data_IF_413764926340
#
_entry.id   IF_413764926340
#
_cell.length_a   1.000
_cell.length_b   1.000
_cell.length_c   1.000
_cell.angle_alpha   90.00
_cell.angle_beta   90.00
_cell.angle_gamma   90.00
#
_symmetry.space_group_name_H-M   'P 1'
#
loop_
_entity.id
_entity.type
_entity.pdbx_description
1 polymer ?
#
# COMPACT_ATOMS: atom_id res chain seq x y z
N UNK A 1 -7.81 18.08 -18.35
CA UNK A 1 -6.12 18.01 -17.84
C UNK A 1 -5.93 16.94 -18.24
N UNK A 2 -4.64 16.82 -18.75
CA UNK A 2 -3.56 15.26 -19.04
C UNK A 2 -3.32 14.52 -18.04
N UNK A 3 -3.10 13.88 -17.61
CA UNK A 3 -2.62 12.75 -16.88
C UNK A 3 -0.89 13.03 -17.20
N UNK A 4 -0.18 13.41 -15.92
CA UNK A 4 1.15 13.42 -15.82
C UNK A 4 1.92 12.36 -15.70
N UNK A 5 0.87 11.11 -14.81
CA UNK A 5 1.73 10.08 -14.73
C UNK A 5 0.77 8.96 -14.55
N UNK A 6 1.15 7.62 -14.84
CA UNK A 6 0.23 6.58 -14.89
C UNK A 6 -0.99 6.21 -14.09
N UNK A 7 -0.59 6.96 -12.66
CA UNK A 7 -1.54 6.47 -11.22
C UNK A 7 -2.52 7.44 -11.67
N UNK A 8 -2.56 8.65 -12.29
CA UNK A 8 -3.65 9.65 -12.74
C UNK A 8 -4.25 9.14 -13.84
N UNK A 9 -3.67 8.65 -14.72
CA UNK A 9 -3.93 7.99 -15.80
C UNK A 9 -5.09 6.93 -15.36
N UNK A 10 -4.48 6.18 -14.62
CA UNK A 10 -5.52 4.84 -13.94
C UNK A 10 -6.68 5.23 -13.42
N UNK A 11 -6.54 6.45 -12.11
CA UNK A 11 -7.69 6.84 -11.72
C UNK A 11 -8.57 7.17 -12.63
N UNK A 12 -8.36 8.41 -13.75
CA UNK A 12 -9.14 8.79 -14.57
C UNK A 12 -9.84 7.74 -15.36
N UNK A 13 -9.08 6.64 -15.94
CA UNK A 13 -9.94 5.74 -16.80
C UNK A 13 -10.04 4.32 -16.22
N UNK A 14 -10.04 4.41 -14.62
CA UNK A 14 -10.52 3.29 -14.08
C UNK A 14 -11.65 2.05 -14.39
N UNK A 15 -12.62 2.73 -14.64
CA UNK A 15 -14.01 2.19 -15.53
C UNK A 15 -13.53 1.48 -16.43
N UNK A 16 -12.72 2.30 -17.43
CA UNK A 16 -11.98 1.41 -19.01
C UNK A 16 -11.54 0.29 -18.98
N UNK A 17 -10.68 0.29 -17.36
CA UNK A 17 -9.61 -0.42 -17.22
C UNK A 17 -10.28 -1.91 -17.03
N UNK A 18 -10.86 -1.62 -15.52
CA UNK A 18 -11.53 -2.88 -14.82
C UNK A 18 -12.60 -3.38 -16.33
N UNK A 19 -12.98 -2.74 -17.25
CA UNK A 19 -13.66 -3.68 -18.63
C UNK A 19 -12.78 -4.09 -19.56
N UNK A 20 -11.81 -3.54 -19.92
CA UNK A 20 -10.52 -4.44 -20.83
C UNK A 20 -10.25 -5.78 -19.54
N UNK A 21 -9.93 -5.89 -18.90
CA UNK A 21 -9.66 -6.77 -17.46
C UNK A 21 -10.97 -7.80 -17.67
N UNK A 22 -11.94 -7.73 -17.66
CA UNK A 22 -13.65 -8.31 -17.43
C UNK A 22 -13.03 -8.92 -19.01
N UNK A 23 -12.96 -7.95 -19.91
CA UNK A 23 -12.79 -9.15 -21.20
C UNK A 23 -11.46 -9.73 -21.74
N UNK A 24 -10.82 -10.25 -20.84
CA UNK A 24 -9.42 -10.91 -20.26
C UNK A 24 -8.08 -10.01 -21.49
N UNK A 25 -8.41 -8.99 -21.56
CA UNK A 25 -7.21 -8.20 -22.07
C UNK A 25 -5.85 -8.33 -20.99
N UNK A 26 -4.68 -8.44 -21.59
CA UNK A 26 -3.68 -8.66 -20.51
C UNK A 26 -3.30 -7.27 -19.74
N UNK A 27 -3.00 -7.33 -18.30
CA UNK A 27 -2.21 -6.28 -17.45
C UNK A 27 -1.00 -5.07 -18.68
N UNK A 28 -0.21 -6.31 -19.67
CA UNK A 28 0.65 -5.66 -20.10
C UNK A 28 -0.07 -4.68 -21.44
N UNK A 29 -0.72 -4.88 -22.39
CA UNK A 29 -1.99 -4.71 -23.20
C UNK A 29 -2.42 -3.74 -22.60
N UNK A 30 -2.89 -3.42 -21.98
CA UNK A 30 -3.96 -2.66 -21.24
C UNK A 30 -2.64 -1.45 -20.55
N UNK A 31 -1.88 -1.70 -19.79
CA UNK A 31 -0.39 -0.48 -19.45
C UNK A 31 0.15 -0.14 -20.94
N UNK A 32 0.23 -0.74 -22.27
CA UNK A 32 0.84 -0.21 -23.05
C UNK A 32 -0.22 0.74 -23.55
N UNK A 33 -1.50 0.61 -23.79
CA UNK A 33 -2.32 1.57 -24.49
C UNK A 33 -2.77 2.24 -23.30
N UNK A 34 -2.52 2.57 -22.12
CA UNK A 34 -2.39 3.10 -21.66
C UNK A 34 -1.46 4.46 -21.52
N UNK A 35 -0.50 3.73 -21.69
CA UNK A 35 0.88 4.81 -21.78
C UNK A 35 0.52 5.23 -22.94
N UNK A 36 0.87 4.96 -24.34
CA UNK A 36 0.21 5.61 -25.43
C UNK A 36 -0.81 6.52 -25.67
N UNK A 37 -1.68 6.22 -25.36
CA UNK A 37 -2.92 6.93 -25.01
C UNK A 37 -2.44 8.78 -24.65
N UNK A 38 -1.64 8.77 -23.52
CA UNK A 38 -1.34 9.76 -22.90
C UNK A 38 0.56 10.37 -23.07
N UNK A 39 1.21 9.67 -24.17
CA UNK A 39 2.23 9.50 -24.10
C UNK A 39 2.96 9.87 -22.82
N UNK A 40 2.87 8.60 -22.06
CA UNK A 40 3.64 8.60 -20.76
C UNK A 40 4.28 7.73 -20.97
N UNK A 41 6.45 8.38 -21.02
CA UNK A 41 7.34 7.79 -21.64
C UNK A 41 7.92 7.11 -20.38
N UNK A 42 8.69 6.08 -19.86
CA UNK A 42 9.56 6.02 -18.56
C UNK A 42 8.87 5.07 -17.24
N UNK A 43 7.45 4.70 -17.63
CA UNK A 43 7.33 3.98 -16.47
C UNK A 43 7.30 2.35 -16.82
N UNK A 44 7.81 1.91 -15.60
CA UNK A 44 7.91 0.30 -15.16
C UNK A 44 6.22 -0.24 -15.31
N UNK A 45 5.86 -1.59 -16.02
CA UNK A 45 5.10 -2.32 -15.46
C UNK A 45 4.82 -2.83 -14.15
N UNK A 46 5.61 -2.70 -13.43
CA UNK A 46 5.57 -3.08 -11.60
C UNK A 46 4.61 -1.99 -10.86
N UNK A 47 5.09 -0.75 -11.15
CA UNK A 47 4.27 0.70 -11.45
C UNK A 47 2.79 0.37 -11.43
N UNK A 48 2.44 -0.65 -12.96
CA UNK A 48 1.13 0.08 -13.26
C UNK A 48 0.29 -0.80 -12.01
N UNK A 49 0.67 -2.21 -11.84
CA UNK A 49 -0.24 -2.94 -10.42
C UNK A 49 -0.77 -2.33 -9.59
N UNK A 50 0.89 -1.72 -8.60
CA UNK A 50 0.96 -0.83 -7.42
C UNK A 50 -0.35 0.34 -7.66
N UNK A 51 -0.17 1.31 -8.36
CA UNK A 51 -1.20 1.94 -9.10
C UNK A 51 -2.49 2.12 -9.47
N UNK A 52 -2.72 0.69 -10.00
CA UNK A 52 -4.14 0.11 -10.18
C UNK A 52 -4.58 -0.40 -8.63
N UNK A 53 -4.08 -1.01 -7.77
CA UNK A 53 -4.62 -1.12 -6.68
C UNK A 53 -4.73 0.24 -5.54
N UNK A 54 -3.96 1.13 -5.93
CA UNK A 54 -4.49 2.11 -5.07
C UNK A 54 -5.35 3.40 -5.59
N UNK A 55 -5.63 2.77 -7.07
CA UNK A 55 -6.50 3.85 -7.48
C UNK A 55 -8.25 2.71 -6.92
N UNK A 56 -8.19 1.07 -6.83
CA UNK A 56 -9.18 0.61 -6.70
C UNK A 56 -9.40 1.01 -5.18
N UNK A 57 -8.29 1.10 -4.18
CA UNK A 57 -8.64 1.15 -3.29
C UNK A 57 -8.97 2.65 -2.56
N UNK A 58 -8.96 3.82 -3.73
CA UNK A 58 -8.94 5.12 -3.36
C UNK A 58 -10.90 5.21 -3.69
N UNK A 59 -11.13 4.33 -5.03
CA UNK A 59 -12.31 4.34 -5.13
C UNK A 59 -13.46 3.53 -4.40
N UNK A 60 -12.74 2.84 -3.50
CA UNK A 60 -13.03 1.69 -2.41
C UNK A 60 -13.31 2.57 -0.99
N UNK A 61 -12.35 3.41 -1.03
CA UNK A 61 -12.60 4.05 0.01
C UNK A 61 -13.43 5.83 0.21
N UNK A 62 -13.40 5.57 -0.96
CA UNK A 62 -14.71 6.81 -1.76
C UNK A 62 -14.44 8.14 -0.85
N UNK A 63 -14.21 9.33 -1.98
CA UNK A 63 -15.53 10.35 -1.73
C UNK A 63 -14.54 11.27 -0.33
N UNK A 64 -13.62 11.29 0.19
CA UNK A 64 -12.90 12.20 0.78
C UNK A 64 -11.39 12.66 0.29
N UNK A 65 -11.24 13.89 -0.94
CA UNK A 65 -10.55 14.81 -0.92
C UNK A 65 -10.42 15.12 -2.25
N UNK A 66 -11.93 15.60 -2.71
CA UNK A 66 -12.12 16.74 -4.43
C UNK A 66 -12.68 17.34 -4.04
N UNK A 67 -12.37 18.41 -3.03
CA UNK A 67 -12.38 19.94 -3.00
C UNK A 67 -11.76 20.22 -2.02
N UNK A 68 -10.72 21.41 -2.63
CA UNK A 68 -9.93 21.95 -1.94
C UNK A 68 -8.89 21.70 -0.95
N UNK A 69 -7.80 21.69 -1.03
CA UNK A 69 -6.38 21.62 0.14
C UNK A 69 -6.86 23.41 -0.17
N UNK A 70 -7.56 23.47 1.18
CA UNK A 70 -7.30 24.99 2.15
C UNK A 70 -6.47 23.81 3.44
N UNK A 71 -5.75 25.12 3.57
CA UNK A 71 -4.97 25.00 5.02
C UNK A 71 -5.47 25.02 6.10
N UNK A 72 -5.53 24.08 6.71
CA UNK A 72 -6.22 24.69 8.65
C UNK A 72 -7.25 23.89 8.56
N UNK A 73 -7.46 22.90 9.38
CA UNK A 73 -8.11 23.25 10.90
C UNK A 73 -7.81 22.02 11.39
N UNK A 74 -7.29 22.47 12.32
CA UNK A 74 -6.70 21.62 13.82
C UNK A 74 -7.68 19.82 14.16
N UNK A 75 -8.35 19.93 13.88
CA UNK A 75 -8.68 18.57 14.07
C UNK A 75 -9.09 16.99 13.79
N UNK A 76 -7.89 16.74 13.18
CA UNK A 76 -7.37 15.48 12.40
C UNK A 76 -6.89 14.95 13.60
N UNK A 77 -8.13 14.57 15.53
CA UNK A 77 -7.29 13.53 15.71
C UNK A 77 -8.22 12.45 15.56
N UNK A 78 -7.28 11.56 14.62
CA UNK A 78 -7.71 10.13 14.25
C UNK A 78 -6.67 9.58 15.29
N UNK A 79 -7.26 9.86 16.87
CA UNK A 79 -6.64 8.69 17.60
C UNK A 79 -7.43 7.67 18.29
N UNK A 80 -7.39 6.62 17.33
CA UNK A 80 -7.92 5.02 17.57
C UNK A 80 -7.46 5.02 18.77
N UNK A 81 -6.99 5.31 20.12
CA UNK A 81 -6.56 4.89 21.08
C UNK A 81 -8.13 4.40 21.84
N UNK A 82 -9.25 4.11 22.00
CA UNK A 82 -10.20 3.28 22.45
C UNK A 82 -8.93 3.70 24.26
N UNK A 83 -9.16 4.31 25.14
CA UNK A 83 -8.52 4.40 26.14
C UNK A 83 -9.08 3.19 27.43
N UNK A 84 -8.44 2.62 27.54
CA UNK A 84 -8.50 1.65 28.31
C UNK A 84 -8.71 2.21 29.72
N UNK A 85 -9.95 1.46 30.36
CA UNK A 85 -10.32 2.38 31.64
C UNK A 85 -9.12 2.30 32.45
N UNK A 86 -9.35 2.82 33.61
CA UNK A 86 -7.93 2.68 34.85
C UNK A 86 -8.01 1.16 35.24
N UNK A 87 -6.48 0.64 35.34
CA UNK A 87 -6.86 -0.43 36.31
C UNK A 87 -7.28 -0.80 37.70
N UNK A 88 -8.26 -1.14 37.88
CA UNK A 88 -8.68 -1.78 39.08
C UNK A 88 -7.69 -3.05 39.15
N UNK A 89 -7.02 -3.74 40.36
CA UNK A 89 -6.37 -4.19 40.69
C UNK A 89 -6.82 -6.17 40.67
N UNK A 90 -6.97 -6.59 40.28
CA UNK A 90 -7.57 -7.94 39.66
C UNK A 90 -7.05 -9.09 38.81
N UNK A 91 -6.53 -9.86 39.50
CA UNK A 91 -5.38 -10.91 38.72
C UNK A 91 -6.29 -11.89 37.89
N UNK A 92 -6.02 -11.92 36.44
CA UNK A 92 -6.05 -12.87 35.76
C UNK A 92 -4.86 -13.41 34.78
N UNK A 93 -4.91 -14.88 34.57
CA UNK A 93 -3.79 -15.27 33.83
C UNK A 93 -3.48 -14.68 32.59
N UNK A 94 -2.28 -13.91 32.11
CA UNK A 94 -1.60 -13.88 30.66
C UNK A 94 -1.75 -14.86 29.83
N UNK A 95 -2.80 -15.53 29.46
CA UNK A 95 -1.95 -16.41 27.87
C UNK A 95 -1.17 -15.63 27.24
N UNK A 96 -0.20 -16.17 26.95
CA UNK A 96 0.70 -15.51 25.77
C UNK A 96 0.64 -15.43 24.77
N UNK A 97 0.32 -13.91 24.63
CA UNK A 97 0.36 -13.58 23.41
C UNK A 97 1.70 -13.92 22.73
N UNK A 98 1.49 -14.52 21.63
CA UNK A 98 2.85 -14.37 20.25
C UNK A 98 3.57 -13.41 20.62
N UNK A 99 4.56 -13.15 21.59
CA UNK A 99 4.97 -11.65 21.70
C UNK A 99 5.61 -11.06 20.62
N UNK A 100 5.22 -9.57 20.74
CA UNK A 100 6.73 -8.30 19.88
C UNK A 100 7.78 -8.90 19.45
N UNK A 101 8.10 -9.24 18.99
CA UNK A 101 9.62 -9.95 18.15
C UNK A 101 10.31 -8.37 18.67
N UNK A 102 11.18 -8.74 19.70
CA UNK A 102 12.18 -8.07 20.29
C UNK A 102 13.51 -7.59 19.87
N UNK A 103 14.07 -7.21 20.00
CA UNK A 103 15.77 -6.75 19.84
C UNK A 103 16.38 -7.88 20.12
N UNK A 104 16.38 -9.17 21.22
CA UNK A 104 16.46 -10.30 21.75
C UNK A 104 16.84 -10.79 20.57
N UNK A 105 15.26 -11.19 19.72
CA UNK A 105 15.17 -11.80 18.86
C UNK A 105 16.09 -11.82 17.49
N UNK A 106 16.77 -10.70 16.85
CA UNK A 106 17.80 -10.56 16.44
C UNK A 106 18.89 -10.40 16.89
N UNK A 107 19.30 -10.15 17.78
CA UNK A 107 20.67 -10.81 18.43
C UNK A 107 20.94 -11.95 17.93
N UNK A 108 19.69 -12.85 18.98
CA UNK A 108 19.99 -14.73 18.87
C UNK A 108 20.10 -15.16 16.82
N UNK A 109 19.52 -14.56 16.12
CA UNK A 109 19.59 -14.81 14.66
C UNK A 109 20.85 -14.29 14.48
N UNK A 110 21.18 -13.00 14.56
CA UNK A 110 22.29 -12.85 14.30
C UNK A 110 24.15 -13.56 14.33
N UNK A 111 23.74 -14.36 15.66
CA UNK A 111 24.82 -15.04 16.29
C UNK A 111 24.46 -16.36 15.52
N UNK A 112 23.49 -17.12 14.85
CA UNK A 112 23.26 -17.93 14.18
C UNK A 112 23.66 -17.73 12.09
N UNK A 113 23.30 -16.38 11.79
CA UNK A 113 23.49 -15.89 10.85
C UNK A 113 25.43 -16.15 10.30
N UNK A 114 25.98 -16.81 9.33
CA UNK A 114 26.87 -16.70 8.89
C UNK A 114 26.65 -16.51 7.37
N UNK A 115 27.28 -14.89 6.91
CA UNK A 115 27.43 -14.19 5.88
C UNK A 115 27.78 -15.19 4.55
N UNK A 116 29.17 -15.81 4.92
CA UNK A 116 30.04 -16.25 4.34
C UNK A 116 29.24 -18.10 3.43
N UNK A 117 28.63 -18.58 4.61
CA UNK A 117 27.74 -19.25 3.72
C UNK A 117 26.82 -19.54 2.62
N UNK A 118 26.55 -17.92 2.32
CA UNK A 118 25.85 -17.72 1.10
C UNK A 118 26.78 -17.53 -0.44
N UNK A 119 27.77 -16.77 0.21
CA UNK A 119 28.98 -16.81 -0.67
C UNK A 119 29.53 -18.26 -1.66
N UNK A 120 29.07 -19.14 -1.36
CA UNK A 120 29.81 -20.12 -1.94
C UNK A 120 28.90 -20.24 -3.58
N UNK A 121 29.67 -19.59 -4.45
CA UNK A 121 29.41 -19.41 -6.14
C UNK A 121 29.09 -20.45 -6.32
N UNK A 122 27.73 -20.70 -7.07
CA UNK A 122 27.74 -21.20 -8.36
C UNK A 122 28.71 -21.47 -9.16
#
# INVERSE_FOLDING_TARGET
>A
MKPKSIRAALQLMLPEIEEMMSLGVSRAEIYKAVSERFGLEGVNVRSFDTSLYRARQIRKNGMHNTHGRMPNNEDSVLHNTQTPPEPEPQGSEKKESPGIIDKEFFNKISEDFDPKMFNKKF
#
